data_IF_381879212660
#
_entry.id   IF_381879212660
#
_cell.length_a   1.000
_cell.length_b   1.000
_cell.length_c   1.000
_cell.angle_alpha   90.00
_cell.angle_beta   90.00
_cell.angle_gamma   90.00
#
_symmetry.space_group_name_H-M   'P 1'
#
loop_
_entity.id
_entity.type
_entity.pdbx_description
1 polymer ?
#
# COMPACT_ATOMS: atom_id res chain seq x y z
N UNK A 1 -59.80 -3.05 18.71
CA UNK A 1 -58.88 -3.48 18.64
C UNK A 1 -57.75 -4.49 19.57
N UNK A 2 -57.80 -5.22 19.71
CA UNK A 2 -57.08 -6.14 20.26
C UNK A 2 -55.78 -5.66 20.56
N UNK A 3 -54.91 -6.28 21.28
CA UNK A 3 -53.49 -5.69 21.85
C UNK A 3 -52.87 -6.72 20.60
N UNK A 4 -53.72 -7.68 20.06
CA UNK A 4 -52.77 -8.66 19.09
C UNK A 4 -53.16 -7.94 17.87
N UNK A 5 -54.19 -7.60 17.26
CA UNK A 5 -54.69 -7.13 16.12
C UNK A 5 -53.67 -5.59 16.05
N UNK A 6 -53.07 -4.65 16.82
CA UNK A 6 -52.34 -3.92 16.87
C UNK A 6 -50.81 -4.50 16.45
N UNK A 7 -50.36 -5.62 16.70
CA UNK A 7 -49.01 -6.10 16.83
C UNK A 7 -49.07 -6.72 15.17
N UNK A 8 -49.94 -7.61 15.28
CA UNK A 8 -49.79 -7.92 13.33
C UNK A 8 -50.72 -7.33 12.46
N UNK A 9 -51.09 -5.69 12.88
CA UNK A 9 -50.64 -5.05 12.02
C UNK A 9 -50.07 -3.82 11.50
N UNK A 10 -48.85 -3.89 13.27
CA UNK A 10 -47.83 -3.60 12.98
C UNK A 10 -46.76 -4.12 12.40
N UNK A 11 -46.75 -5.35 12.27
CA UNK A 11 -45.33 -6.21 11.79
C UNK A 11 -44.82 -5.94 10.36
N UNK A 12 -46.20 -6.07 9.42
CA UNK A 12 -45.27 -5.59 7.99
C UNK A 12 -44.47 -4.44 7.90
N UNK A 13 -45.17 -3.29 8.59
CA UNK A 13 -44.46 -1.78 8.41
C UNK A 13 -43.37 -1.68 9.22
N UNK A 14 -43.24 -2.94 10.44
CA UNK A 14 -41.88 -2.91 10.96
C UNK A 14 -40.67 -3.43 9.98
N UNK A 15 -40.76 -4.95 9.24
CA UNK A 15 -40.18 -5.09 8.10
C UNK A 15 -39.59 -3.87 7.41
N UNK A 16 -40.63 -3.43 6.85
CA UNK A 16 -40.81 -2.28 5.54
C UNK A 16 -39.76 -0.98 6.64
N UNK A 17 -39.56 -1.05 7.83
CA UNK A 17 -39.04 0.17 8.24
C UNK A 17 -37.82 -0.25 8.27
N UNK A 18 -37.33 -1.56 8.17
CA UNK A 18 -35.99 -2.24 9.13
C UNK A 18 -35.32 -2.34 7.79
N UNK A 19 -35.97 -2.67 6.57
CA UNK A 19 -35.37 -2.69 4.92
C UNK A 19 -35.14 -1.76 4.44
N UNK A 20 -36.01 -0.32 5.74
CA UNK A 20 -35.70 1.56 4.75
C UNK A 20 -34.22 1.56 5.91
N UNK A 21 -34.54 1.19 6.96
CA UNK A 21 -32.85 1.06 7.90
C UNK A 21 -31.82 0.56 6.83
N UNK A 22 -31.85 -0.60 6.76
CA UNK A 22 -31.01 -1.22 6.29
C UNK A 22 -30.78 -0.82 5.04
N UNK A 23 -31.34 -0.32 4.05
CA UNK A 23 -31.46 0.58 2.56
C UNK A 23 -30.73 1.37 2.62
N UNK A 24 -30.83 2.35 3.96
CA UNK A 24 -30.60 3.80 4.32
C UNK A 24 -28.72 3.31 5.00
N UNK A 25 -28.73 2.19 5.64
CA UNK A 25 -27.63 2.07 6.07
C UNK A 25 -26.24 1.78 4.85
N UNK A 26 -27.01 1.31 3.84
CA UNK A 26 -26.45 0.39 3.18
C UNK A 26 -26.24 0.80 1.60
N UNK A 27 -27.14 1.88 1.58
CA UNK A 27 -27.15 2.95 0.39
C UNK A 27 -25.83 3.98 1.16
N UNK A 28 -25.06 3.59 0.63
CA UNK A 28 -23.72 4.41 0.69
C UNK A 28 -24.05 5.76 -0.08
N UNK A 29 -25.18 6.93 0.37
CA UNK A 29 -25.26 7.97 -0.02
C UNK A 29 -24.15 8.74 0.60
N UNK A 30 -23.05 8.14 0.11
CA UNK A 30 -21.80 9.32 0.19
C UNK A 30 -21.83 9.40 -1.58
N UNK A 31 -23.32 9.97 -2.14
CA UNK A 31 -22.97 10.46 -3.05
C UNK A 31 -22.08 12.09 -2.81
N UNK A 32 -20.77 12.32 -3.52
CA UNK A 32 -19.61 13.34 -3.14
C UNK A 32 -20.66 14.47 -2.95
N UNK A 33 -21.40 15.16 -3.20
CA UNK A 33 -22.42 16.18 -3.36
C UNK A 33 -22.85 16.01 -1.79
N UNK A 34 -24.00 15.00 -1.27
CA UNK A 34 -24.54 14.90 0.01
C UNK A 34 -23.59 15.08 1.41
N UNK A 35 -22.47 14.67 0.83
CA UNK A 35 -20.98 14.94 2.00
C UNK A 35 -20.49 15.96 1.87
N UNK A 36 -20.50 16.56 0.94
CA UNK A 36 -19.62 18.14 0.85
C UNK A 36 -20.86 18.83 1.58
N UNK A 37 -22.01 18.74 1.43
CA UNK A 37 -23.42 19.87 2.15
C UNK A 37 -22.60 19.76 3.91
N UNK A 38 -22.87 18.68 3.89
CA UNK A 38 -23.04 18.13 5.11
C UNK A 38 -21.45 18.65 5.94
N UNK A 39 -20.37 18.16 5.45
CA UNK A 39 -19.11 19.15 6.01
C UNK A 39 -19.69 20.66 5.86
N UNK A 40 -20.16 21.08 5.45
CA UNK A 40 -20.56 22.87 5.36
C UNK A 40 -21.15 22.87 6.33
N UNK A 41 -22.32 22.21 6.73
CA UNK A 41 -23.04 22.57 7.93
C UNK A 41 -22.55 22.33 9.15
N UNK A 42 -21.93 21.26 9.24
CA UNK A 42 -20.91 21.06 10.55
C UNK A 42 -20.09 21.93 11.08
N UNK A 43 -19.09 22.87 9.62
CA UNK A 43 -18.17 23.23 9.61
C UNK A 43 -18.45 24.63 10.13
N UNK A 44 -19.94 25.34 9.95
CA UNK A 44 -20.69 26.15 9.75
C UNK A 44 -20.92 26.74 11.47
N UNK A 45 -21.42 25.46 12.16
CA UNK A 45 -21.71 25.14 13.58
C UNK A 45 -20.78 25.15 14.46
N UNK A 46 -19.26 24.80 14.20
CA UNK A 46 -18.17 25.01 15.09
C UNK A 46 -17.99 26.36 15.09
N UNK A 47 -17.67 27.19 13.82
CA UNK A 47 -17.72 28.60 13.76
C UNK A 47 -18.21 29.53 15.12
N UNK A 48 -19.40 29.04 15.61
CA UNK A 48 -20.28 29.60 17.24
C UNK A 48 -19.41 29.35 18.50
N UNK A 49 -18.23 28.04 18.47
CA UNK A 49 -17.76 27.41 19.41
C UNK A 49 -16.92 28.19 19.87
N UNK A 50 -15.99 29.23 19.63
CA UNK A 50 -15.23 30.16 20.15
C UNK A 50 -15.70 31.61 20.50
N UNK A 51 -16.47 31.22 20.23
CA UNK A 51 -17.31 32.81 20.99
C UNK A 51 -18.26 32.46 21.70
N UNK A 52 -18.59 31.20 22.14
CA UNK A 52 -18.45 30.75 23.49
C UNK A 52 -17.67 30.36 24.99
N UNK A 53 -17.09 29.94 24.40
CA UNK A 53 -16.25 29.26 25.35
C UNK A 53 -14.69 30.01 25.77
N UNK A 54 -14.55 31.30 24.77
CA UNK A 54 -13.09 32.00 24.76
C UNK A 54 -12.27 31.05 24.36
N UNK A 55 -12.51 29.84 23.80
CA UNK A 55 -10.99 29.00 23.24
C UNK A 55 -10.64 29.12 21.84
N UNK A 56 -9.12 29.81 21.73
CA UNK A 56 -8.69 29.88 20.23
C UNK A 56 -8.81 28.77 19.67
N UNK A 57 -9.47 28.41 18.47
CA UNK A 57 -9.22 26.94 17.65
C UNK A 57 -8.62 27.23 15.97
N UNK A 58 -8.07 26.10 15.83
CA UNK A 58 -7.73 25.89 14.57
C UNK A 58 -8.47 24.85 14.30
N UNK A 59 -9.36 24.81 12.89
CA UNK A 59 -9.40 23.59 12.15
C UNK A 59 -9.30 23.40 10.76
N UNK A 60 -8.80 22.38 10.54
CA UNK A 60 -8.08 22.03 9.30
C UNK A 60 -8.94 20.63 8.80
N UNK A 61 -9.75 20.64 7.64
CA UNK A 61 -10.47 19.61 7.17
C UNK A 61 -10.24 19.53 5.48
N UNK A 62 -8.87 18.04 5.22
CA UNK A 62 -8.67 18.21 4.62
C UNK A 62 -9.39 16.49 3.63
N UNK A 63 -9.42 16.88 2.19
CA UNK A 63 -9.66 15.13 1.73
C UNK A 63 -8.71 13.91 2.24
N UNK A 64 -9.21 12.77 2.17
CA UNK A 64 -8.37 11.69 2.00
C UNK A 64 -8.60 10.74 0.55
N UNK A 65 -9.54 11.31 -0.14
CA UNK A 65 -10.18 10.72 -1.58
C UNK A 65 -9.91 11.91 -2.78
N UNK A 66 -9.31 11.24 -3.69
CA UNK A 66 -9.35 12.78 -5.15
C UNK A 66 -10.74 12.82 -5.37
N UNK A 67 -11.72 11.89 -5.05
CA UNK A 67 -13.01 11.48 -5.98
C UNK A 67 -13.98 12.93 -5.10
N UNK A 68 -13.23 13.41 -3.67
CA UNK A 68 -14.05 14.54 -3.33
C UNK A 68 -13.80 15.81 -3.46
N UNK A 69 -14.37 15.91 -3.63
CA UNK A 69 -14.57 18.14 -4.66
C UNK A 69 -14.41 19.17 -3.57
N UNK A 70 -14.28 18.59 -1.89
CA UNK A 70 -13.79 19.79 -0.96
C UNK A 70 -12.59 19.71 -0.95
N UNK A 71 -12.38 21.52 -1.25
CA UNK A 71 -10.87 21.67 -1.10
C UNK A 71 -10.23 21.83 0.26
N UNK A 72 -9.15 21.62 0.85
CA UNK A 72 -8.61 21.97 2.03
C UNK A 72 -9.58 23.32 2.45
N UNK A 73 -10.02 22.98 3.96
CA UNK A 73 -10.60 24.05 4.37
C UNK A 73 -10.43 24.59 5.50
N UNK A 74 -9.94 25.63 5.76
CA UNK A 74 -9.39 25.98 7.13
C UNK A 74 -9.87 27.22 7.63
N UNK A 75 -10.36 27.17 9.25
CA UNK A 75 -11.03 27.75 9.88
C UNK A 75 -9.96 28.31 11.37
N UNK A 76 -10.02 29.32 11.51
CA UNK A 76 -9.37 30.01 12.54
C UNK A 76 -9.93 30.76 13.15
N UNK A 77 -10.15 30.78 14.59
CA UNK A 77 -10.98 31.53 15.45
C UNK A 77 -10.40 32.91 15.71
N UNK A 78 -9.07 32.85 15.54
CA UNK A 78 -8.22 34.38 15.75
C UNK A 78 -7.06 34.57 15.38
N UNK A 79 -6.59 35.59 14.71
CA UNK A 79 -5.68 35.79 13.84
C UNK A 79 -4.39 35.14 14.39
N UNK A 80 -4.10 35.43 16.34
CA UNK A 80 -3.01 34.91 16.73
C UNK A 80 -2.84 33.18 16.74
N UNK A 81 -3.79 32.48 16.19
CA UNK A 81 -4.11 31.13 15.42
C UNK A 81 -2.71 31.00 14.18
N UNK A 82 -3.44 31.79 13.45
CA UNK A 82 -2.77 31.94 12.28
C UNK A 82 -1.12 32.60 12.12
N UNK A 83 -0.93 33.67 13.19
CA UNK A 83 0.22 33.61 13.66
C UNK A 83 1.26 32.95 14.28
N UNK A 84 0.51 31.78 15.46
CA UNK A 84 1.39 30.82 15.92
C UNK A 84 2.18 29.77 14.49
N UNK A 85 0.81 29.52 13.07
CA UNK A 85 1.56 28.63 11.62
C UNK A 85 2.84 29.32 11.22
N UNK A 86 2.87 30.57 11.30
CA UNK A 86 3.95 31.82 10.77
C UNK A 86 5.15 31.53 11.15
N UNK A 87 5.29 31.62 12.50
CA UNK A 87 6.22 31.67 13.65
C UNK A 87 6.73 30.46 14.01
N UNK A 88 5.64 29.02 14.30
CA UNK A 88 6.59 27.45 14.03
C UNK A 88 6.65 26.94 13.28
N UNK A 89 5.39 27.45 11.98
CA UNK A 89 5.67 26.18 11.01
C UNK A 89 6.79 27.15 9.70
N UNK A 90 6.80 28.39 9.63
CA UNK A 90 6.97 29.05 9.01
C UNK A 90 6.16 28.88 7.44
N UNK A 91 4.71 28.99 7.88
CA UNK A 91 3.83 28.87 6.77
C UNK A 91 2.33 29.29 7.32
N UNK A 92 1.68 29.77 6.30
CA UNK A 92 0.42 30.03 6.18
C UNK A 92 -0.39 28.30 6.88
N UNK A 93 -1.72 28.61 7.50
CA UNK A 93 -2.80 27.50 7.33
C UNK A 93 -2.88 27.16 6.64
N UNK A 94 -3.24 27.98 5.17
CA UNK A 94 -3.73 27.26 3.63
C UNK A 94 -2.82 26.49 3.61
N UNK A 95 -0.96 26.53 3.06
CA UNK A 95 -0.19 25.68 2.92
C UNK A 95 -0.25 24.80 3.07
N UNK A 96 -0.13 24.87 4.69
CA UNK A 96 -0.17 23.79 5.38
C UNK A 96 -1.27 22.81 5.46
N UNK A 97 -2.65 23.17 5.00
CA UNK A 97 -3.64 22.03 4.70
C UNK A 97 -3.88 21.70 3.40
N UNK A 98 -2.93 22.16 2.55
CA UNK A 98 -2.51 21.66 0.89
C UNK A 98 -1.49 20.65 1.30
N UNK A 99 -0.28 20.57 1.91
CA UNK A 99 0.12 19.36 2.34
C UNK A 99 -0.22 18.48 3.11
N UNK A 100 -0.91 18.35 3.74
CA UNK A 100 -1.67 17.87 4.97
C UNK A 100 -2.64 17.27 3.83
N UNK A 101 -3.46 17.80 2.60
CA UNK A 101 -4.17 16.88 2.06
C UNK A 101 -3.38 16.30 0.98
N UNK A 102 -2.11 16.38 0.32
CA UNK A 102 -1.65 15.51 -0.12
C UNK A 102 -1.19 14.45 0.28
N UNK A 103 -0.63 14.31 1.45
CA UNK A 103 -0.14 13.67 2.54
C UNK A 103 -1.33 12.55 2.62
N UNK A 104 -2.68 13.10 3.11
CA UNK A 104 -4.07 11.87 3.48
C UNK A 104 -4.22 11.23 2.03
N UNK A 105 -4.24 11.89 1.17
CA UNK A 105 -4.45 11.19 -0.32
C UNK A 105 -3.39 10.12 -0.89
N UNK A 106 -2.27 10.27 -0.76
CA UNK A 106 -1.32 9.47 -1.09
C UNK A 106 -0.70 8.45 0.40
N UNK A 107 -1.67 8.81 1.37
CA UNK A 107 -1.30 7.52 2.46
C UNK A 107 -2.71 6.87 2.60
N UNK A 108 -3.71 7.33 1.81
CA UNK A 108 -5.11 6.59 1.28
C UNK A 108 -4.49 5.41 0.02
N UNK A 109 -4.04 6.36 -0.69
CA UNK A 109 -3.73 5.07 -2.08
C UNK A 109 -2.55 4.21 -2.07
N UNK A 110 -1.77 4.54 -0.82
CA UNK A 110 -0.87 3.73 -0.81
C UNK A 110 -1.57 2.13 -0.27
N UNK A 111 -2.02 2.45 1.02
CA UNK A 111 -3.13 1.40 1.79
C UNK A 111 -4.06 0.90 1.23
N UNK A 112 -4.81 1.28 0.22
CA UNK A 112 -5.60 0.77 -1.05
C UNK A 112 -5.22 -0.02 -2.09
N UNK A 113 -4.14 -0.06 -2.11
CA UNK A 113 -3.11 -0.05 -3.42
C UNK A 113 -3.02 -1.93 -2.71
N UNK A 114 -2.40 -1.67 -1.42
CA UNK A 114 -1.83 -2.73 -0.72
C UNK A 114 -2.91 -3.64 -0.37
N UNK A 115 -3.97 -3.18 0.19
CA UNK A 115 -5.54 -3.90 -0.18
C UNK A 115 -5.55 -5.14 -1.55
N UNK A 116 -5.55 -4.48 -2.25
CA UNK A 116 -6.28 -4.64 -3.60
C UNK A 116 -4.87 -5.66 -3.76
N UNK A 117 -3.71 -5.57 -3.99
CA UNK A 117 -2.67 -6.62 -3.84
C UNK A 117 -2.97 -7.92 -3.01
N UNK A 118 -3.42 -7.67 -1.77
CA UNK A 118 -3.62 -8.79 -0.60
C UNK A 118 -4.54 -9.23 -0.86
N UNK A 119 -5.99 -8.99 -1.25
CA UNK A 119 -7.08 -9.42 -2.02
C UNK A 119 -7.03 -10.02 -3.40
N UNK A 120 -6.19 -9.48 -4.16
CA UNK A 120 -5.49 -10.28 -5.93
C UNK A 120 -4.96 -11.85 -5.24
N UNK A 121 -4.27 -11.59 -4.86
CA UNK A 121 -3.65 -12.59 -4.01
C UNK A 121 -4.25 -13.74 -3.22
N UNK A 122 -5.26 -13.25 -2.45
CA UNK A 122 -6.23 -14.03 -1.99
C UNK A 122 -7.12 -15.07 -2.81
N UNK A 123 -7.46 -13.96 -3.90
CA UNK A 123 -8.27 -14.89 -5.20
C UNK A 123 -7.78 -15.28 -6.19
N UNK A 124 -6.96 -15.16 -6.33
CA UNK A 124 -5.94 -15.99 -7.09
C UNK A 124 -5.67 -17.54 -6.64
N UNK A 125 -4.99 -17.31 -5.12
CA UNK A 125 -5.58 -18.98 -4.54
C UNK A 125 -6.32 -19.19 -4.20
N UNK A 126 -7.20 -18.78 -4.04
CA UNK A 126 -9.13 -19.60 -4.04
C UNK A 126 -9.48 -20.22 -5.14
N UNK A 127 -8.94 -19.49 -6.60
CA UNK A 127 -9.39 -19.62 -7.85
C UNK A 127 -8.40 -20.84 -7.94
N UNK A 128 -7.25 -21.18 -7.75
CA UNK A 128 -6.14 -22.13 -8.06
C UNK A 128 -6.75 -23.49 -6.95
N UNK A 129 -6.80 -23.07 -5.96
CA UNK A 129 -7.56 -24.50 -5.28
C UNK A 129 -9.09 -24.95 -5.43
N UNK A 130 -9.96 -24.06 -5.85
CA UNK A 130 -11.32 -24.28 -6.37
C UNK A 130 -10.67 -25.17 -7.78
N UNK A 131 -9.98 -24.72 -8.55
CA UNK A 131 -9.49 -26.06 -9.65
C UNK A 131 -9.07 -27.91 -9.31
N UNK A 132 -8.00 -27.33 -8.09
CA UNK A 132 -7.32 -28.61 -7.45
C UNK A 132 -8.43 -29.26 -7.48
N UNK A 133 -9.43 -28.84 -6.53
CA UNK A 133 -10.17 -30.01 -5.54
C UNK A 133 -9.17 -30.09 -3.81
N UNK A 134 -7.97 -29.28 -4.04
CA UNK A 134 -7.24 -29.72 -2.84
C UNK A 134 -6.45 -28.72 -2.22
N UNK A 135 -6.36 -28.46 -1.12
CA UNK A 135 -5.67 -27.28 -0.61
C UNK A 135 -4.36 -26.85 -0.48
N UNK A 136 -3.66 -25.45 -1.18
CA UNK A 136 -2.34 -25.64 -1.17
C UNK A 136 -2.32 -24.66 -0.34
N UNK A 137 -0.97 -24.36 0.07
CA UNK A 137 -0.77 -23.54 1.39
C UNK A 137 -0.28 -22.18 1.02
N UNK A 138 0.07 -22.08 -0.53
CA UNK A 138 0.64 -20.92 -1.34
C UNK A 138 0.50 -20.84 -2.70
N UNK A 139 0.39 -19.66 -3.18
CA UNK A 139 0.79 -19.85 -4.26
C UNK A 139 2.33 -19.49 -5.07
N UNK A 140 2.58 -20.61 -6.14
CA UNK A 140 3.57 -20.77 -6.56
C UNK A 140 3.72 -19.89 -7.95
N UNK A 141 4.63 -18.67 -8.16
CA UNK A 141 4.42 -18.01 -9.23
C UNK A 141 6.15 -18.21 -9.94
N UNK A 142 7.31 -18.40 -9.27
CA UNK A 142 8.57 -18.66 -9.84
C UNK A 142 8.05 -20.22 -9.94
N UNK A 143 8.95 -20.83 -10.77
CA UNK A 143 8.67 -21.94 -11.32
C UNK A 143 7.01 -22.58 -11.09
N UNK A 144 6.58 -21.93 -11.65
CA UNK A 144 5.19 -22.43 -11.67
C UNK A 144 4.51 -23.33 -12.11
N UNK A 145 5.14 -23.70 -13.58
CA UNK A 145 5.58 -25.08 -14.37
C UNK A 145 5.91 -26.32 -13.68
N UNK A 146 7.09 -26.42 -12.55
CA UNK A 146 7.37 -27.30 -11.92
C UNK A 146 6.42 -27.62 -10.78
N UNK A 147 6.10 -26.43 -9.64
CA UNK A 147 5.34 -26.54 -8.68
C UNK A 147 4.30 -26.78 -8.44
N UNK A 148 3.13 -26.37 -9.32
CA UNK A 148 1.97 -26.49 -9.61
C UNK A 148 1.44 -27.67 -11.35
N UNK A 149 2.11 -27.32 -12.12
CA UNK A 149 1.35 -27.83 -13.42
C UNK A 149 2.54 -29.37 -13.40
N UNK A 150 3.36 -29.47 -12.66
CA UNK A 150 4.16 -31.11 -12.76
C UNK A 150 3.26 -31.91 -11.93
N UNK A 151 3.00 -30.90 -10.82
CA UNK A 151 2.64 -31.91 -9.53
C UNK A 151 0.63 -31.76 -9.85
N UNK A 152 0.48 -30.94 -10.32
CA UNK A 152 -1.03 -31.22 -10.29
C UNK A 152 -1.90 -31.13 -11.39
N UNK A 153 -0.95 -31.08 -12.81
CA UNK A 153 -1.68 -30.98 -14.04
C UNK A 153 -2.78 -30.03 -14.13
N UNK A 154 -2.61 -28.90 -13.72
CA UNK A 154 -3.35 -27.24 -14.06
C UNK A 154 -2.73 -26.04 -14.26
N UNK A 155 -3.16 -25.88 -15.42
CA UNK A 155 -2.92 -24.51 -16.64
C UNK A 155 -3.52 -22.96 -15.99
N UNK A 156 -2.79 -22.27 -16.32
CA UNK A 156 -3.51 -20.89 -16.01
C UNK A 156 -3.35 -20.24 -17.50
N UNK A 157 -4.90 -19.90 -17.48
CA UNK A 157 -5.52 -19.62 -19.51
C UNK A 157 -5.45 -18.25 -19.22
N UNK A 158 -5.27 -17.32 -20.08
CA UNK A 158 -5.71 -15.97 -20.28
C UNK A 158 -5.27 -15.32 -19.21
N UNK A 159 -4.05 -15.32 -19.33
CA UNK A 159 -3.18 -14.53 -18.22
C UNK A 159 -3.51 -12.71 -18.94
N UNK A 160 -3.70 -11.94 -18.45
CA UNK A 160 -3.81 -10.62 -18.72
C UNK A 160 -2.55 -9.55 -18.95
N UNK A 161 -1.45 -9.93 -18.18
CA UNK A 161 -0.37 -9.34 -18.00
C UNK A 161 0.81 -10.08 -19.46
N UNK A 162 1.74 -9.27 -19.83
CA UNK A 162 2.75 -10.04 -20.63
C UNK A 162 3.62 -10.64 -19.87
N UNK A 163 3.76 -10.90 -18.61
CA UNK A 163 4.47 -11.78 -17.63
C UNK A 163 3.55 -11.79 -16.21
N UNK A 164 3.74 -13.15 -16.46
CA UNK A 164 3.01 -13.87 -15.21
C UNK A 164 4.28 -13.76 -13.92
N UNK A 165 3.49 -12.94 -13.23
CA UNK A 165 4.32 -12.00 -11.76
C UNK A 165 3.18 -12.47 -10.46
N UNK A 166 3.69 -12.13 -9.52
CA UNK A 166 2.84 -12.07 -7.96
C UNK A 166 1.97 -10.75 -7.87
N UNK A 167 0.86 -10.68 -7.69
CA UNK A 167 0.07 -9.10 -6.80
C UNK A 167 0.85 -8.66 -6.26
N UNK A 168 2.08 -8.88 -5.69
CA UNK A 168 2.64 -8.48 -5.19
C UNK A 168 3.89 -7.55 -5.66
N UNK A 169 4.75 -8.14 -6.51
CA UNK A 169 5.58 -7.57 -7.48
C UNK A 169 5.10 -6.78 -8.42
N UNK A 170 3.75 -6.61 -9.15
CA UNK A 170 3.07 -6.02 -10.00
C UNK A 170 3.06 -4.25 -9.31
N UNK A 171 3.68 -3.40 -10.25
CA UNK A 171 4.50 -1.64 -9.54
C UNK A 171 2.96 -1.18 -9.67
N UNK A 172 1.96 -1.31 -10.72
CA UNK A 172 1.02 -0.31 -10.90
C UNK A 172 -0.26 -1.27 -10.52
N UNK A 173 -1.00 0.01 -10.16
CA UNK A 173 -2.37 -0.15 -9.08
C UNK A 173 -3.38 -0.62 -10.61
N UNK A 174 -3.45 -0.22 -11.38
CA UNK A 174 -4.48 -0.35 -12.78
C UNK A 174 -4.12 -1.64 -12.92
N UNK A 175 -2.89 -2.24 -13.44
CA UNK A 175 -2.56 -3.71 -13.71
C UNK A 175 -2.93 -4.97 -12.54
N UNK A 176 -2.81 -4.41 -11.21
CA UNK A 176 -3.49 -5.28 -10.02
C UNK A 176 -4.75 -5.47 -10.31
N UNK A 177 -5.47 -4.08 -10.80
CA UNK A 177 -6.90 -3.92 -10.83
C UNK A 177 -7.58 -5.08 -12.23
N UNK A 178 -6.65 -4.73 -13.39
CA UNK A 178 -7.14 -6.08 -14.68
C UNK A 178 -6.57 -7.10 -14.11
N UNK A 179 -5.45 -7.65 -12.98
CA UNK A 179 -5.97 -9.10 -12.94
C UNK A 179 -6.69 -9.28 -12.16
N UNK A 180 -7.17 -8.63 -11.14
CA UNK A 180 -8.40 -9.00 -10.18
C UNK A 180 -9.98 -8.87 -10.75
N UNK A 181 -9.76 -8.02 -11.49
CA UNK A 181 -11.28 -8.49 -12.68
C UNK A 181 -11.35 -9.67 -13.45
N UNK A 182 -9.94 -9.98 -14.20
CA UNK A 182 -10.26 -10.46 -14.85
C UNK A 182 -10.54 -12.39 -14.43
N UNK A 183 -10.13 -12.51 -13.02
CA UNK A 183 -10.37 -13.37 -12.47
C UNK A 183 -11.84 -13.26 -11.78
N UNK A 184 -12.34 -12.48 -11.47
CA UNK A 184 -13.97 -12.42 -11.21
C UNK A 184 -14.20 -12.44 -12.28
N UNK A 185 -14.32 -11.87 -13.25
CA UNK A 185 -15.00 -12.39 -15.05
C UNK A 185 -14.89 -13.59 -15.26
N UNK A 186 -14.28 -14.11 -14.56
CA UNK A 186 -13.44 -15.87 -15.13
C UNK A 186 -12.57 -15.42 -16.56
N UNK A 187 -12.61 -14.51 -16.96
CA UNK A 187 -11.55 -14.63 -18.42
C UNK A 187 -10.21 -15.24 -17.61
N UNK A 188 -9.76 -14.38 -16.71
CA UNK A 188 -8.52 -15.59 -16.32
C UNK A 188 -8.77 -17.07 -15.08
N UNK A 189 -8.32 -18.28 -15.86
CA UNK A 189 -9.11 -19.52 -15.22
C UNK A 189 -8.04 -19.97 -15.01
N UNK A 190 -8.29 -21.27 -13.43
CA UNK A 190 -7.24 -22.05 -13.43
C UNK A 190 -8.08 -23.29 -14.43
N UNK A 191 -7.54 -24.27 -15.51
CA UNK A 191 -8.22 -25.38 -15.68
C UNK A 191 -7.03 -26.80 -15.47
N UNK A 192 -7.78 -27.56 -15.09
CA UNK A 192 -7.09 -28.96 -15.20
C UNK A 192 -7.08 -29.78 -16.49
N UNK A 193 -5.43 -29.80 -17.06
CA UNK A 193 -5.50 -30.79 -17.86
C UNK A 193 -5.89 -31.82 -18.03
N UNK A 194 -6.28 -32.50 -19.13
CA UNK A 194 -6.49 -33.84 -19.65
C UNK A 194 -5.66 -35.00 -19.42
N UNK A 195 -5.43 -36.01 -19.88
CA UNK A 195 -4.50 -37.29 -19.37
C UNK A 195 -4.09 -37.15 -20.83
N UNK A 196 -4.43 -36.60 -22.18
CA UNK A 196 -3.34 -36.25 -23.24
C UNK A 196 -2.80 -35.03 -23.68
N UNK A 197 -3.37 -34.27 -23.16
CA UNK A 197 -2.57 -32.75 -22.74
C UNK A 197 -1.82 -32.55 -21.65
N UNK A 198 -2.05 -33.18 -21.04
CA UNK A 198 -0.50 -33.51 -19.83
C UNK A 198 0.61 -34.17 -20.50
N UNK A 199 0.14 -35.76 -21.21
CA UNK A 199 1.38 -36.09 -21.81
C UNK A 199 1.95 -35.18 -22.51
N UNK A 200 1.09 -34.20 -23.96
CA UNK A 200 1.81 -33.45 -24.51
C UNK A 200 2.67 -32.52 -24.06
N UNK A 201 2.42 -31.82 -22.74
CA UNK A 201 3.13 -30.70 -22.47
C UNK A 201 4.20 -31.69 -21.40
N UNK A 202 4.57 -33.06 -20.92
CA UNK A 202 5.51 -33.87 -20.19
C UNK A 202 6.16 -33.88 -21.61
N UNK A 203 5.77 -34.32 -22.82
CA UNK A 203 6.94 -34.47 -23.61
C UNK A 203 7.50 -33.15 -24.86
N UNK A 204 6.53 -32.20 -24.32
CA UNK A 204 7.27 -31.12 -24.99
C UNK A 204 8.35 -30.47 -23.89
N UNK A 205 7.79 -30.19 -22.53
CA UNK A 205 9.42 -29.85 -21.74
C UNK A 205 9.97 -30.51 -21.89
N UNK A 206 10.05 -32.04 -21.80
CA UNK A 206 11.08 -32.93 -22.14
C UNK A 206 12.33 -32.38 -22.99
N UNK A 207 11.46 -32.21 -24.34
CA UNK A 207 12.17 -31.87 -25.52
C UNK A 207 12.83 -30.39 -25.47
N UNK A 208 12.52 -29.30 -24.31
CA UNK A 208 13.04 -28.38 -24.56
C UNK A 208 14.24 -28.77 -23.58
N UNK A 209 14.01 -28.79 -22.56
CA UNK A 209 15.79 -29.66 -22.06
C UNK A 209 16.42 -30.75 -22.50
N UNK A 210 15.89 -31.28 -23.38
CA UNK A 210 16.97 -31.80 -24.38
C UNK A 210 17.63 -30.70 -25.21
N UNK A 211 16.83 -29.67 -25.91
CA UNK A 211 17.74 -28.54 -26.54
C UNK A 211 18.48 -27.72 -25.78
N UNK A 212 18.36 -27.53 -24.54
CA UNK A 212 19.34 -26.76 -23.78
C UNK A 212 20.47 -26.98 -23.47
N UNK A 213 20.52 -28.95 -23.54
CA UNK A 213 22.12 -29.28 -23.56
C UNK A 213 23.18 -29.62 -24.56
N UNK A 214 22.29 -29.11 -25.59
CA UNK A 214 23.04 -29.14 -27.11
C UNK A 214 23.79 -28.25 -27.52
N UNK A 215 23.24 -27.05 -26.84
CA UNK A 215 23.74 -25.61 -27.29
C UNK A 215 25.05 -25.24 -27.23
N UNK A 216 25.62 -25.95 -25.67
CA UNK A 216 26.75 -25.07 -24.75
C UNK A 216 27.83 -26.14 -24.67
N UNK A 217 28.39 -27.25 -24.90
CA UNK A 217 29.38 -28.07 -25.58
C UNK A 217 30.56 -27.41 -26.20
N UNK A 218 30.99 -25.66 -25.98
CA UNK A 218 32.34 -25.53 -26.61
C UNK A 218 33.47 -25.43 -25.57
N UNK A 219 33.93 -26.76 -26.13
CA UNK A 219 34.93 -27.41 -25.31
C UNK A 219 36.16 -26.30 -24.34
N UNK A 220 36.15 -26.43 -23.08
CA UNK A 220 36.75 -25.46 -22.66
C UNK A 220 38.09 -25.71 -22.40
N UNK A 221 39.18 -25.50 -22.53
CA UNK A 221 40.44 -25.61 -22.96
C UNK A 221 41.16 -26.40 -21.39
N UNK A 222 40.98 -27.17 -21.41
CA UNK A 222 42.10 -27.90 -20.32
C UNK A 222 43.22 -27.00 -19.60
N UNK A 223 42.47 -26.34 -18.42
CA UNK A 223 43.27 -25.51 -17.44
C UNK A 223 43.14 -26.84 -15.84
N UNK A 224 44.57 -27.39 -16.09
CA UNK A 224 45.13 -27.77 -14.38
C UNK A 224 45.09 -26.70 -13.55
N UNK A 225 44.75 -26.82 -12.42
CA UNK A 225 44.93 -27.17 -11.17
C UNK A 225 44.07 -26.84 -9.74
N UNK A 226 44.29 -27.38 -8.89
CA UNK A 226 43.45 -28.36 -7.77
C UNK A 226 43.71 -26.38 -6.83
N UNK A 227 42.84 -26.36 -5.84
CA UNK A 227 42.89 -26.83 -4.06
C UNK A 227 42.04 -27.53 -3.43
N UNK A 228 42.01 -28.19 -2.87
CA UNK A 228 41.92 -28.49 -1.64
C UNK A 228 40.79 -27.71 -0.77
N UNK A 229 39.48 -28.14 -0.33
CA UNK A 229 38.92 -27.61 0.94
C UNK A 229 38.21 -28.44 1.61
N UNK A 230 38.98 -28.29 2.77
CA UNK A 230 38.42 -28.88 3.85
C UNK A 230 37.03 -28.51 4.38
N UNK A 231 36.27 -30.17 5.04
CA UNK A 231 34.85 -30.08 5.38
C UNK A 231 34.59 -29.01 6.77
N UNK A 232 33.66 -28.46 6.91
CA UNK A 232 33.61 -27.43 8.05
C UNK A 232 32.48 -27.81 8.89
N UNK A 233 32.76 -27.74 10.49
CA UNK A 233 31.70 -28.63 11.12
C UNK A 233 30.58 -27.84 11.58
N UNK A 234 29.76 -28.59 11.65
CA UNK A 234 28.46 -28.05 12.26
C UNK A 234 28.68 -26.93 13.69
N UNK A 235 28.12 -25.72 13.32
CA UNK A 235 27.52 -25.32 14.37
C UNK A 235 25.90 -24.27 14.33
N UNK A 236 25.32 -23.54 15.34
CA UNK A 236 23.74 -23.61 14.81
C UNK A 236 23.31 -22.68 13.86
N UNK A 237 22.10 -22.70 13.77
CA UNK A 237 21.36 -21.70 13.10
C UNK A 237 20.87 -20.70 13.28
N UNK A 238 21.57 -19.02 13.44
CA UNK A 238 21.52 -18.02 13.82
C UNK A 238 20.29 -17.54 12.62
N UNK A 239 19.46 -17.19 12.97
CA UNK A 239 18.12 -16.39 12.28
C UNK A 239 18.82 -14.92 11.53
N UNK A 240 19.31 -14.75 11.05
CA UNK A 240 19.16 -13.03 9.95
C UNK A 240 18.13 -13.10 9.46
N UNK A 241 17.51 -11.91 10.27
CA UNK A 241 16.59 -10.85 10.11
C UNK A 241 17.54 -10.29 8.12
N UNK A 242 16.86 -10.47 6.99
CA UNK A 242 17.13 -9.54 6.28
C UNK A 242 16.32 -8.50 5.94
N UNK A 243 17.07 -7.02 7.03
CA UNK A 243 16.50 -5.93 6.22
C UNK A 243 16.38 -5.58 5.15
N UNK A 244 15.77 -6.03 4.64
CA UNK A 244 15.21 -5.95 2.74
C UNK A 244 15.08 -3.96 3.04
N UNK A 245 16.37 -3.27 2.85
CA UNK A 245 16.17 -2.16 2.55
C UNK A 245 15.38 -1.97 1.04
N UNK A 246 14.10 -2.01 0.70
CA UNK A 246 13.28 -1.16 -0.36
C UNK A 246 13.60 -0.03 -0.51
N UNK A 247 14.51 0.22 -1.20
CA UNK A 247 14.65 1.58 -1.86
C UNK A 247 13.16 2.21 -2.30
N UNK A 248 12.59 2.66 -1.14
CA UNK A 248 11.35 3.39 -1.91
C UNK A 248 11.50 4.18 -2.67
N UNK A 249 11.04 4.47 -4.10
CA UNK A 249 11.59 5.43 -5.23
C UNK A 249 10.82 6.72 -4.33
N UNK A 250 10.84 7.81 -3.55
CA UNK A 250 10.72 8.76 -3.21
C UNK A 250 10.08 9.35 -4.79
N UNK A 251 8.84 9.42 -5.34
CA UNK A 251 8.08 10.05 -6.61
C UNK A 251 9.55 11.48 -6.19
N UNK A 252 10.16 12.42 -6.83
CA UNK A 252 10.49 13.47 -6.92
C UNK A 252 9.28 14.19 -7.54
N UNK A 253 8.73 14.69 -6.73
CA UNK A 253 7.83 15.90 -7.09
C UNK A 253 8.30 16.85 -6.98
N UNK A 254 8.78 17.50 -8.37
CA UNK A 254 9.37 18.26 -9.14
C UNK A 254 8.40 19.52 -8.99
N UNK A 255 8.83 19.79 -8.01
CA UNK A 255 8.24 21.12 -7.62
C UNK A 255 8.81 22.78 -8.51
N UNK A 256 8.40 22.31 -9.69
CA UNK A 256 8.74 23.41 -10.86
C UNK A 256 7.85 24.76 -10.54
N UNK A 257 8.61 25.38 -9.89
CA UNK A 257 8.40 27.09 -9.72
C UNK A 257 8.20 27.45 -11.44
N UNK A 258 7.37 27.57 -12.11
CA UNK A 258 6.92 28.25 -13.35
C UNK A 258 7.04 29.82 -13.27
N UNK A 259 7.63 30.60 -13.67
CA UNK A 259 7.43 32.43 -13.26
C UNK A 259 6.25 32.20 -14.63
N UNK A 260 5.78 33.46 -14.19
CA UNK A 260 4.83 34.17 -15.16
C UNK A 260 5.23 34.65 -16.42
N UNK A 261 5.54 33.68 -17.41
CA UNK A 261 6.15 33.67 -18.52
C UNK A 261 6.43 32.47 -19.62
N UNK A 262 6.55 31.15 -18.50
CA UNK A 262 6.84 29.75 -18.42
C UNK A 262 8.65 29.64 -19.08
N UNK A 263 9.12 30.68 -19.08
CA UNK A 263 10.67 30.58 -18.27
C UNK A 263 11.39 29.41 -17.88
N UNK A 264 11.87 28.91 -17.67
CA UNK A 264 12.69 28.07 -16.67
C UNK A 264 13.36 28.60 -15.64
N UNK A 265 13.33 28.92 -14.95
CA UNK A 265 13.99 29.63 -13.84
C UNK A 265 15.13 28.69 -13.42
N UNK A 266 16.32 28.33 -13.48
CA UNK A 266 17.44 27.62 -13.11
C UNK A 266 17.46 27.85 -11.98
N UNK A 267 17.70 27.79 -11.02
CA UNK A 267 18.36 27.59 -9.48
C UNK A 267 19.51 27.24 -9.39
N UNK A 268 20.53 27.66 -9.23
CA UNK A 268 21.72 26.99 -9.06
C UNK A 268 21.91 27.18 -7.69
N UNK A 269 22.30 25.19 -8.07
CA UNK A 269 22.19 24.85 -6.33
C UNK A 269 23.51 25.00 -5.73
N UNK A 270 23.29 25.98 -5.07
CA UNK A 270 24.26 26.46 -3.76
C UNK A 270 24.43 25.14 -3.00
N UNK A 271 25.95 24.90 -2.83
CA UNK A 271 27.04 23.52 -2.40
C UNK A 271 26.38 23.69 -0.91
N UNK A 272 25.84 22.82 -0.37
CA UNK A 272 25.71 22.58 1.17
C UNK A 272 27.04 22.74 1.78
N UNK A 273 27.09 23.54 2.86
CA UNK A 273 28.44 23.29 3.90
C UNK A 273 28.62 22.14 4.42
N UNK A 274 29.46 21.42 4.01
CA UNK A 274 29.87 20.19 5.03
C UNK A 274 29.88 20.42 6.25
N UNK A 275 29.03 19.75 7.10
CA UNK A 275 28.59 20.48 9.08
C UNK A 275 30.39 19.63 9.67
N UNK A 276 31.10 20.61 10.26
CA UNK A 276 32.41 19.88 10.57
C UNK A 276 32.39 18.68 11.70
N UNK A 277 31.33 19.08 12.20
CA UNK A 277 30.95 17.73 13.12
C UNK A 277 30.77 16.43 12.70
N UNK A 278 31.02 15.96 11.02
CA UNK A 278 31.10 14.69 10.87
C UNK A 278 32.21 13.74 10.59
N UNK A 279 32.30 13.28 11.67
CA UNK A 279 33.87 12.37 12.24
C UNK A 279 34.09 12.53 13.45
N UNK A 280 33.79 13.20 14.46
CA UNK A 280 34.33 13.47 16.27
C UNK A 280 33.62 11.91 16.29
N UNK A 281 34.02 10.67 16.62
CA UNK A 281 34.11 9.82 17.83
C UNK A 281 33.60 10.31 19.22
N UNK A 282 32.49 9.85 19.26
CA UNK A 282 31.77 10.88 20.35
C UNK A 282 32.29 9.13 21.68
N UNK A 283 33.41 10.22 22.31
CA UNK A 283 34.19 9.31 23.58
C UNK A 283 33.37 8.72 24.48
N UNK A 284 33.28 7.53 24.36
CA UNK A 284 32.12 6.89 25.54
C UNK A 284 32.26 7.52 26.88
N UNK A 285 33.31 7.36 27.49
CA UNK A 285 33.22 8.03 28.97
C UNK A 285 32.29 9.19 28.75
N UNK A 286 32.13 10.26 28.02
CA UNK A 286 31.41 10.93 28.15
C UNK A 286 29.60 11.14 28.31
N UNK A 287 29.19 9.43 28.03
CA UNK A 287 27.67 9.23 28.34
C UNK A 287 27.44 8.90 29.86
N UNK A 288 28.70 8.09 30.76
CA UNK A 288 28.02 7.64 31.59
C UNK A 288 27.74 9.62 32.72
N UNK A 289 28.73 10.35 32.38
CA UNK A 289 29.08 11.37 33.50
C UNK A 289 27.07 12.28 33.32
N UNK A 290 26.74 11.79 32.22
CA UNK A 290 25.53 12.82 31.67
C UNK A 290 24.26 11.79 32.58
N UNK A 291 24.28 10.51 32.56
CA UNK A 291 24.09 9.56 33.81
C UNK A 291 23.66 9.78 34.55
N UNK A 292 24.97 10.43 35.62
CA UNK A 292 24.76 10.56 37.14
C UNK A 292 24.43 11.75 37.21
N UNK A 293 24.26 12.64 36.81
CA UNK A 293 23.71 14.23 36.80
C UNK A 293 22.17 14.36 37.07
N UNK A 294 21.69 13.36 36.20
CA UNK A 294 20.10 13.10 36.13
C UNK A 294 19.50 12.44 37.49
N UNK A 295 20.00 11.91 37.80
CA UNK A 295 19.38 11.29 39.53
C UNK A 295 19.83 11.93 40.76
N UNK A 296 20.77 13.44 40.67
CA UNK A 296 20.46 14.85 41.68
C UNK A 296 19.68 15.59 41.57
N UNK A 297 19.11 15.48 40.40
CA UNK A 297 17.78 16.95 40.43
C UNK A 297 16.20 16.20 40.99
N UNK A 298 16.38 14.72 41.15
CA UNK A 298 14.97 14.19 41.98
C UNK A 298 15.05 14.22 43.34
N UNK A 299 15.96 14.86 43.79
CA UNK A 299 15.91 14.72 45.62
C UNK A 299 16.08 16.39 45.99
N UNK A 300 15.35 17.23 44.91
CA UNK A 300 15.28 18.56 45.87
C UNK A 300 13.80 18.73 45.67
#
# INVERSE_FOLDING_TARGET
MSPQEKIDATKDLMEDLEEHRNNKSLKSHNVPISAFYDIRATLDSLANLSARTGCHTALITVRGDLDHYNRPYVYLSDDHVGDFFQLALKETPSNFATRLEGYCVISNYKKSFLQLKSRTSALTLNKLCEAMQVPIPRMYYVNFDENIIAQHSVVLENWPLTKFASPGDIGLMVEVKIVYNAFMSGATKFRKLTAAEWQEWEEARFNQDLEHTEEGEDPLPASTSQPVYAKPESAPMQRKQAHNEVDGGIMHIISGISGMGGDKVSVAKKARKTRSDKGTKEDRNSALIRQEGLLQIEHR
#
